data_IF_746482509363
#
_entry.id   IF_746482509363
#
_cell.length_a   1.000
_cell.length_b   1.000
_cell.length_c   1.000
_cell.angle_alpha   90.00
_cell.angle_beta   90.00
_cell.angle_gamma   90.00
#
_symmetry.space_group_name_H-M   'P 1'
#
loop_
_entity.id
_entity.type
_entity.pdbx_description
1 polymer ?
#
# COMPACT_ATOMS: atom_id res chain seq x y z
N UNK A 1 -10.23 2.20 -3.68
CA UNK A 1 -8.74 1.36 -3.41
C UNK A 1 -8.20 0.45 -4.12
N UNK A 2 -6.62 0.93 -4.27
CA UNK A 2 -5.97 -0.84 -4.64
C UNK A 2 -4.92 0.08 -3.83
N UNK A 3 -4.43 -1.63 -3.62
CA UNK A 3 -3.33 -1.29 -2.87
C UNK A 3 -2.13 -2.18 -4.14
N UNK A 4 -0.72 -1.66 -3.91
CA UNK A 4 0.19 -2.25 -4.51
C UNK A 4 1.61 -2.61 -3.36
N UNK A 5 2.08 -3.86 -4.13
CA UNK A 5 2.92 -4.72 -3.42
C UNK A 5 4.31 -4.81 -4.46
N UNK A 6 5.47 -4.44 -4.19
CA UNK A 6 7.00 -4.57 -5.35
C UNK A 6 7.26 -5.60 -4.79
N UNK A 7 8.38 -6.48 -5.28
CA UNK A 7 8.89 -7.46 -5.32
C UNK A 7 10.36 -7.60 -6.14
N UNK A 8 11.66 -7.53 -5.28
CA UNK A 8 12.93 -7.59 -5.95
C UNK A 8 13.69 -6.63 -5.41
N UNK A 9 14.23 -5.58 -7.01
CA UNK A 9 15.03 -4.67 -6.66
C UNK A 9 14.64 -3.87 -5.77
N UNK A 10 15.17 -3.26 -4.74
CA UNK A 10 14.53 -2.11 -4.09
C UNK A 10 15.41 -0.64 -4.26
N UNK A 11 14.74 0.30 -4.35
CA UNK A 11 15.19 1.64 -4.38
C UNK A 11 16.14 2.22 -3.12
N UNK A 12 17.64 3.08 -3.42
CA UNK A 12 18.08 3.28 -2.68
C UNK A 12 17.66 3.98 -1.33
N UNK A 13 16.39 4.41 -1.31
CA UNK A 13 15.78 4.74 -0.18
C UNK A 13 14.98 3.77 0.94
N UNK A 14 15.21 2.44 0.89
CA UNK A 14 14.89 1.36 1.54
C UNK A 14 15.60 0.67 1.82
N UNK A 15 15.59 -0.12 3.22
CA UNK A 15 16.90 -0.32 4.49
C UNK A 15 16.52 -1.94 4.32
N UNK A 16 16.58 -2.33 3.43
CA UNK A 16 16.57 -3.52 3.60
C UNK A 16 18.13 -4.69 3.31
N UNK A 17 18.42 -5.22 4.05
CA UNK A 17 19.41 -6.24 4.47
C UNK A 17 19.84 -6.98 2.79
N UNK A 18 18.89 -7.19 2.33
CA UNK A 18 19.34 -8.10 0.84
C UNK A 18 19.94 -7.33 -0.04
N UNK A 19 20.76 -8.10 -0.81
CA UNK A 19 21.24 -7.42 -1.86
C UNK A 19 20.69 -7.16 -3.39
N UNK A 20 21.28 -6.53 -4.04
CA UNK A 20 20.40 -5.96 -5.39
C UNK A 20 19.91 -7.29 -6.16
N UNK A 21 18.63 -7.76 -6.21
CA UNK A 21 17.54 -8.12 -7.29
C UNK A 21 17.91 -7.55 -9.17
N UNK A 22 17.96 -8.53 -9.71
CA UNK A 22 18.42 -8.22 -11.21
C UNK A 22 16.54 -7.79 -11.74
N UNK A 23 15.72 -7.71 -11.16
CA UNK A 23 14.66 -6.86 -11.92
C UNK A 23 13.28 -6.49 -10.48
N UNK A 24 12.19 -5.74 -11.15
CA UNK A 24 11.63 -5.15 -9.79
C UNK A 24 10.49 -5.69 -10.59
N UNK A 25 8.85 -6.18 -9.67
CA UNK A 25 7.65 -6.34 -10.77
C UNK A 25 6.89 -5.73 -9.55
N UNK A 26 5.90 -5.48 -9.71
CA UNK A 26 4.93 -4.46 -8.70
C UNK A 26 3.54 -5.64 -9.49
N UNK A 27 3.07 -5.94 -8.46
CA UNK A 27 1.52 -6.41 -8.57
C UNK A 27 0.23 -5.57 -7.68
N UNK A 28 -0.56 -5.31 -8.02
CA UNK A 28 -2.16 -4.53 -7.72
C UNK A 28 -3.26 -5.32 -7.16
N UNK A 29 -3.42 -5.10 -6.12
CA UNK A 29 -4.59 -5.67 -5.58
C UNK A 29 -5.85 -4.72 -5.42
N UNK A 30 -7.01 -4.94 -6.48
CA UNK A 30 -8.13 -4.29 -6.37
C UNK A 30 -9.05 -4.54 -5.02
N UNK A 31 -9.66 -3.95 -4.10
CA UNK A 31 -10.65 -3.96 -3.44
C UNK A 31 -10.06 -4.66 -2.31
N UNK A 32 -8.94 -4.61 -1.87
CA UNK A 32 -8.17 -5.32 -0.58
C UNK A 32 -8.79 -4.84 0.71
N UNK A 33 -8.62 -6.05 1.74
CA UNK A 33 -8.82 -5.27 2.97
C UNK A 33 -7.72 -4.94 3.57
N UNK A 34 -7.18 -3.96 3.97
CA UNK A 34 -5.42 -3.45 4.49
C UNK A 34 -5.90 -2.60 5.71
N UNK A 35 -4.81 -3.82 6.70
CA UNK A 35 -4.37 -3.50 8.09
C UNK A 35 -2.76 -3.30 8.38
N UNK A 36 -2.96 -2.27 9.07
CA UNK A 36 -1.61 -1.50 9.52
C UNK A 36 -1.79 -1.94 11.07
N UNK A 37 -0.86 -3.02 11.66
CA UNK A 37 -0.67 -3.25 12.69
C UNK A 37 -1.69 -3.44 13.18
N UNK A 38 -2.65 -3.03 14.30
CA UNK A 38 -4.10 -3.44 14.85
C UNK A 38 -5.21 -2.49 14.25
N UNK A 39 -4.77 -1.26 13.17
CA UNK A 39 -5.67 -0.39 12.82
C UNK A 39 -6.18 -0.51 11.48
N UNK A 40 -7.35 -0.82 11.15
CA UNK A 40 -8.31 -0.97 9.45
C UNK A 40 -7.71 0.70 8.81
N UNK A 41 -7.32 0.55 7.84
CA UNK A 41 -7.34 1.33 6.95
C UNK A 41 -7.90 1.27 5.48
N UNK A 42 -7.87 0.19 5.24
CA UNK A 42 -9.16 0.13 3.65
C UNK A 42 -9.68 -1.28 3.90
N UNK A 43 -11.24 -0.69 4.06
CA UNK A 43 -12.16 -2.24 3.42
C UNK A 43 -13.02 -2.27 2.33
N UNK A 44 -12.31 -3.46 1.99
CA UNK A 44 -12.88 -3.74 0.34
C UNK A 44 -12.55 -2.23 -0.55
N UNK A 45 -11.38 -2.01 -0.42
CA UNK A 45 -11.11 -1.22 -1.70
C UNK A 45 -11.41 0.45 -1.00
N UNK A 46 -12.06 0.49 0.59
CA UNK A 46 -12.56 1.83 0.60
C UNK A 46 -11.76 2.60 1.88
N UNK A 47 -11.42 3.67 1.74
CA UNK A 47 -10.53 4.08 3.06
C UNK A 47 -11.68 4.60 4.01
N UNK A 48 -11.29 3.65 5.21
CA UNK A 48 -11.77 3.52 6.59
C UNK A 48 -11.71 4.15 7.86
N UNK A 49 -10.75 4.58 7.36
CA UNK A 49 -9.28 4.86 8.74
C UNK A 49 -10.02 6.47 8.96
N UNK A 50 -10.61 6.89 10.70
CA UNK A 50 -10.74 8.18 10.57
C UNK A 50 -10.19 9.38 10.10
N UNK A 51 -9.14 9.34 10.13
CA UNK A 51 -8.34 10.30 10.16
C UNK A 51 -7.87 10.67 8.46
N UNK A 52 -7.92 9.29 7.68
CA UNK A 52 -7.96 9.52 6.11
C UNK A 52 -9.01 9.44 5.29
N UNK A 53 -10.32 9.05 5.99
CA UNK A 53 -11.55 9.48 5.38
C UNK A 53 -11.94 10.50 4.93
N UNK A 54 -11.70 11.92 5.57
CA UNK A 54 -11.71 13.12 5.16
C UNK A 54 -11.10 13.69 3.98
N UNK A 55 -9.55 13.32 3.99
CA UNK A 55 -9.21 13.83 2.82
C UNK A 55 -8.76 12.98 1.63
N UNK A 56 -9.35 10.97 2.12
CA UNK A 56 -9.98 10.30 0.42
C UNK A 56 -10.99 11.01 -0.17
N UNK A 57 -12.28 11.45 0.67
CA UNK A 57 -13.39 12.09 0.10
C UNK A 57 -12.81 13.35 -0.17
N UNK A 58 -11.97 14.47 0.18
CA UNK A 58 -11.59 15.29 -0.92
C UNK A 58 -10.49 15.16 -1.92
N UNK A 59 -9.99 14.41 -2.08
CA UNK A 59 -9.71 13.77 -3.61
C UNK A 59 -10.21 12.47 -4.61
N UNK A 60 -11.67 12.78 -4.10
CA UNK A 60 -12.52 12.32 -5.26
C UNK A 60 -12.89 10.86 -4.67
N UNK A 61 -11.86 10.25 -3.41
CA UNK A 61 -12.44 8.40 -3.33
C UNK A 61 -13.67 7.94 -2.74
#
# INVERSE_FOLDING_TARGET
GSTEWGNGYQGPMFEGSLGDAVSHADGICLNSTVWVDNELLLKEGKVVHPELSELAQAMGK
#
